data_IF_291185473460
#
_entry.id   IF_291185473460
#
_cell.length_a   1.000
_cell.length_b   1.000
_cell.length_c   1.000
_cell.angle_alpha   90.00
_cell.angle_beta   90.00
_cell.angle_gamma   90.00
#
_symmetry.space_group_name_H-M   'P 1'
#
loop_
_entity.id
_entity.type
_entity.pdbx_description
1 polymer ?
#
# COMPACT_ATOMS: atom_id res chain seq x y z
N UNK A 1 3.94 -26.19 39.77
CA UNK A 1 4.73 -25.49 39.40
C UNK A 1 5.57 -26.37 38.23
N UNK A 2 5.18 -25.27 37.46
CA UNK A 2 6.11 -25.57 35.95
C UNK A 2 6.97 -24.64 35.58
N UNK A 3 8.65 -24.80 35.75
CA UNK A 3 8.95 -23.45 34.80
C UNK A 3 9.48 -23.71 33.79
N UNK A 4 9.74 -22.55 32.97
CA UNK A 4 10.05 -22.65 31.84
C UNK A 4 9.82 -23.26 30.42
N UNK A 5 9.98 -23.00 29.31
CA UNK A 5 10.99 -22.19 28.88
C UNK A 5 10.17 -20.95 27.44
N UNK A 6 10.98 -19.22 27.88
CA UNK A 6 10.66 -18.60 27.06
C UNK A 6 12.23 -18.85 25.91
N UNK A 7 11.26 -19.12 24.55
CA UNK A 7 12.39 -18.47 23.28
C UNK A 7 12.13 -17.14 22.89
N UNK A 8 13.23 -16.92 22.95
CA UNK A 8 13.50 -15.41 22.25
C UNK A 8 13.11 -15.79 20.95
N UNK A 9 11.88 -15.47 19.87
CA UNK A 9 12.01 -15.27 19.07
C UNK A 9 12.80 -14.28 18.26
N UNK A 10 14.41 -14.53 18.60
CA UNK A 10 15.83 -13.84 17.72
C UNK A 10 16.59 -13.97 16.55
N UNK A 11 15.35 -14.48 15.87
CA UNK A 11 15.65 -14.68 14.53
C UNK A 11 14.52 -14.06 13.50
N UNK A 12 14.36 -12.24 13.39
CA UNK A 12 14.21 -11.95 12.16
C UNK A 12 14.90 -10.62 11.58
N UNK A 13 16.34 -10.63 12.15
CA UNK A 13 17.23 -9.52 12.19
C UNK A 13 18.30 -9.99 10.78
N UNK A 14 18.65 -11.06 10.29
CA UNK A 14 19.62 -11.77 9.35
C UNK A 14 19.37 -11.50 7.80
N UNK A 15 17.91 -11.51 7.87
CA UNK A 15 17.77 -11.63 6.14
C UNK A 15 17.61 -10.70 5.17
N UNK A 16 17.98 -9.05 5.50
CA UNK A 16 18.16 -7.97 4.51
C UNK A 16 19.00 -6.88 4.37
N UNK A 17 19.56 -7.94 4.62
CA UNK A 17 21.36 -7.01 4.52
C UNK A 17 22.16 -7.64 3.02
N UNK A 18 21.17 -8.88 2.40
CA UNK A 18 21.89 -9.23 1.45
C UNK A 18 21.48 -9.49 0.15
N UNK A 19 20.68 -7.75 -0.27
CA UNK A 19 20.21 -8.18 -1.89
C UNK A 19 20.81 -6.75 -2.56
N UNK A 20 21.57 -5.91 -1.86
CA UNK A 20 21.33 -4.55 -2.36
C UNK A 20 23.00 -3.76 -2.15
N UNK A 21 24.27 -4.81 -2.85
CA UNK A 21 25.20 -4.57 -2.84
C UNK A 21 26.25 -5.22 -3.49
N UNK A 22 25.88 -6.21 -4.74
CA UNK A 22 26.50 -6.57 -5.86
C UNK A 22 27.37 -6.28 -6.92
N UNK A 23 26.84 -4.25 -6.83
CA UNK A 23 27.60 -3.52 -7.54
C UNK A 23 28.54 -2.62 -7.64
N UNK A 24 29.09 -2.90 -5.84
CA UNK A 24 30.20 -2.36 -5.22
C UNK A 24 30.97 -3.29 -4.90
N UNK A 25 31.12 -4.39 -5.85
CA UNK A 25 33.02 -4.62 -5.71
C UNK A 25 33.73 -3.94 -6.77
N UNK A 26 34.39 -2.54 -6.07
CA UNK A 26 35.34 -1.57 -6.41
C UNK A 26 35.71 -0.93 -5.24
N UNK A 27 36.68 -1.50 -4.94
CA UNK A 27 38.17 -0.89 -3.71
C UNK A 27 37.83 -0.65 -2.43
N UNK A 28 38.51 -1.88 -2.13
CA UNK A 28 38.46 -1.47 -0.67
C UNK A 28 39.36 -0.53 -0.50
N UNK A 29 39.82 0.29 -0.40
CA UNK A 29 41.23 0.98 -0.70
C UNK A 29 41.02 2.63 -0.91
N UNK A 30 41.01 3.35 -0.13
CA UNK A 30 41.30 4.91 0.26
C UNK A 30 39.81 5.38 0.91
N UNK A 31 39.72 5.55 2.45
CA UNK A 31 38.81 6.65 2.78
C UNK A 31 39.38 7.94 2.11
N UNK A 32 38.79 8.92 1.10
CA UNK A 32 39.13 9.37 0.42
C UNK A 32 39.03 10.69 1.40
N UNK A 33 40.92 11.60 1.41
CA UNK A 33 41.07 12.04 2.64
C UNK A 33 40.37 13.92 2.43
N UNK A 34 39.51 13.85 1.27
CA UNK A 34 38.38 15.13 1.33
C UNK A 34 37.36 14.97 2.04
N UNK A 35 36.77 13.57 2.13
CA UNK A 35 35.51 13.21 2.42
C UNK A 35 35.82 13.60 4.52
N UNK A 36 37.05 12.73 4.69
CA UNK A 36 37.28 12.78 6.06
C UNK A 36 37.37 14.28 6.57
N UNK A 37 37.99 14.99 5.43
CA UNK A 37 38.44 16.94 5.83
C UNK A 37 36.78 17.48 5.60
N UNK A 38 35.98 17.12 5.14
CA UNK A 38 34.21 17.63 4.74
C UNK A 38 33.46 17.48 5.82
N UNK A 39 34.15 15.93 6.58
CA UNK A 39 33.50 15.56 7.75
C UNK A 39 33.32 16.10 8.92
N UNK A 40 35.13 16.29 9.30
CA UNK A 40 35.28 17.24 10.45
C UNK A 40 35.28 18.80 10.47
N UNK A 41 34.78 19.35 9.24
CA UNK A 41 34.22 20.29 8.68
C UNK A 41 32.74 20.59 9.50
N UNK A 42 32.08 19.93 8.74
CA UNK A 42 30.69 19.47 9.13
C UNK A 42 30.71 19.47 10.94
N UNK A 43 31.22 18.50 11.53
CA UNK A 43 31.54 18.27 12.73
C UNK A 43 31.98 19.77 13.40
N UNK A 44 32.48 20.17 12.98
CA UNK A 44 32.92 21.50 13.82
C UNK A 44 31.84 22.54 13.52
N UNK A 45 31.29 22.81 12.28
CA UNK A 45 30.07 23.67 12.62
C UNK A 45 28.91 23.43 13.27
N UNK A 46 28.46 22.08 13.27
CA UNK A 46 27.73 21.51 13.86
C UNK A 46 27.87 21.89 15.51
N UNK A 47 29.44 21.64 16.10
CA UNK A 47 29.57 22.02 17.32
C UNK A 47 29.70 23.63 18.06
N UNK A 48 29.57 24.39 16.65
CA UNK A 48 29.91 26.33 16.71
C UNK A 48 28.07 26.25 17.03
N UNK A 49 27.10 25.65 16.14
CA UNK A 49 26.02 25.50 16.41
C UNK A 49 25.28 25.27 17.51
N UNK A 50 25.91 24.17 17.81
CA UNK A 50 25.04 23.72 19.42
C UNK A 50 25.56 24.82 20.28
N UNK A 51 27.02 25.56 20.65
CA UNK A 51 27.61 25.98 21.75
C UNK A 51 27.07 27.55 22.00
N UNK A 52 26.51 27.85 20.46
CA UNK A 52 25.67 29.30 20.06
C UNK A 52 23.99 28.84 20.90
N UNK A 53 23.40 27.43 20.40
CA UNK A 53 22.07 27.57 21.14
C UNK A 53 22.27 26.82 22.57
N UNK A 54 23.52 26.37 23.28
CA UNK A 54 23.58 26.00 24.64
C UNK A 54 23.68 27.95 25.56
N UNK A 55 24.39 28.80 24.48
CA UNK A 55 24.62 30.20 25.02
C UNK A 55 23.29 31.08 24.65
N UNK A 56 22.23 30.42 24.25
CA UNK A 56 20.96 30.73 23.91
C UNK A 56 19.57 30.26 25.19
N UNK A 57 20.54 29.59 26.04
CA UNK A 57 19.66 28.70 26.91
C UNK A 57 18.96 27.33 26.37
N UNK A 58 19.43 26.95 24.99
CA UNK A 58 18.70 25.63 24.62
C UNK A 58 19.42 24.62 25.53
N UNK A 59 18.44 23.39 26.05
CA UNK A 59 19.45 21.95 26.41
C UNK A 59 19.28 20.70 25.37
N UNK A 60 20.04 20.15 25.06
CA UNK A 60 20.00 19.22 24.42
C UNK A 60 18.93 18.15 25.04
N UNK A 61 17.93 17.47 24.21
CA UNK A 61 16.39 16.64 24.62
C UNK A 61 17.72 15.65 25.28
N UNK A 62 17.07 15.08 26.38
CA UNK A 62 17.37 14.05 26.71
C UNK A 62 16.79 12.70 26.11
N UNK A 63 18.09 11.35 26.15
CA UNK A 63 18.25 10.08 25.12
C UNK A 63 17.12 9.98 25.16
N UNK A 64 15.88 10.09 26.34
CA UNK A 64 14.63 9.41 26.24
C UNK A 64 13.59 10.16 25.58
N UNK A 65 14.04 11.38 25.50
CA UNK A 65 13.27 12.67 24.92
C UNK A 65 13.12 12.29 23.56
N UNK A 66 14.67 12.10 22.82
CA UNK A 66 14.98 11.97 21.81
C UNK A 66 14.02 11.26 21.44
N UNK A 67 14.18 9.64 21.44
CA UNK A 67 13.35 8.35 21.40
C UNK A 67 11.92 8.62 20.95
N UNK A 68 11.43 9.44 22.33
CA UNK A 68 9.54 9.40 22.27
C UNK A 68 9.73 10.36 20.60
N UNK A 69 10.55 11.36 20.05
CA UNK A 69 10.42 11.62 19.33
C UNK A 69 10.50 10.76 18.30
N UNK A 70 11.26 10.40 18.12
CA UNK A 70 11.80 9.29 17.07
C UNK A 70 10.61 8.42 16.82
N UNK A 71 9.86 7.93 17.86
CA UNK A 71 8.27 7.06 18.09
C UNK A 71 7.54 7.84 17.37
N UNK A 72 7.37 8.83 17.72
CA UNK A 72 6.34 9.80 17.04
C UNK A 72 6.61 10.02 15.87
N UNK A 73 7.40 10.01 15.17
CA UNK A 73 7.68 10.19 13.58
C UNK A 73 7.49 8.92 12.76
N UNK A 74 7.90 7.93 13.50
CA UNK A 74 7.50 6.31 13.28
C UNK A 74 5.83 6.27 13.33
N UNK A 75 5.24 6.31 14.10
CA UNK A 75 3.51 6.49 14.12
C UNK A 75 3.31 7.35 13.04
N UNK A 76 3.58 8.26 12.92
CA UNK A 76 3.30 9.22 12.05
C UNK A 76 3.25 8.79 10.60
N UNK A 77 4.39 7.99 10.46
CA UNK A 77 4.61 7.51 8.71
C UNK A 77 3.67 6.61 8.89
N UNK A 78 3.74 5.64 9.77
CA UNK A 78 3.05 4.51 9.41
C UNK A 78 0.88 5.42 8.95
N UNK A 79 0.92 5.42 10.36
CA UNK A 79 -0.74 6.14 9.40
C UNK A 79 -0.57 6.88 8.22
N UNK A 80 0.21 7.19 7.65
CA UNK A 80 0.06 8.38 6.21
C UNK A 80 0.12 6.71 5.66
N UNK A 81 0.97 6.10 5.62
CA UNK A 81 0.84 4.58 5.02
C UNK A 81 -0.35 3.89 5.14
N UNK A 82 -0.55 3.42 6.49
CA UNK A 82 -2.32 2.91 6.02
C UNK A 82 -3.26 3.63 5.72
N UNK A 83 -3.47 4.92 5.45
CA UNK A 83 -4.28 6.11 5.30
C UNK A 83 -4.12 5.94 3.31
N UNK A 84 -2.50 5.66 2.73
CA UNK A 84 -2.67 5.73 1.53
C UNK A 84 -3.01 4.37 0.91
N UNK A 85 -3.14 3.05 1.98
CA UNK A 85 -3.09 2.21 1.71
C UNK A 85 -4.94 1.36 1.31
N UNK A 86 -5.37 2.20 2.13
CA UNK A 86 -6.89 2.90 2.07
C UNK A 86 -7.32 3.01 1.10
N UNK A 87 -7.21 4.13 1.05
CA UNK A 87 -7.47 4.90 -0.12
C UNK A 87 -7.54 4.25 -2.12
N UNK A 88 -5.94 3.40 -1.97
CA UNK A 88 -5.69 3.00 -2.58
C UNK A 88 -6.70 1.48 -3.09
N UNK A 89 -6.83 0.70 -1.86
CA UNK A 89 -8.04 -0.10 -1.73
C UNK A 89 -9.24 0.15 -2.39
N UNK A 90 -9.59 1.45 -1.83
CA UNK A 90 -11.19 2.00 -2.65
C UNK A 90 -11.00 2.09 -3.95
N UNK A 91 -9.65 2.44 -3.98
CA UNK A 91 -9.75 3.16 -5.88
C UNK A 91 -9.56 1.57 -6.80
N UNK A 92 -8.80 0.62 -6.08
CA UNK A 92 -8.30 -0.40 -7.01
C UNK A 92 -10.37 -1.05 -6.61
N UNK A 93 -10.70 -0.99 -5.67
CA UNK A 93 -12.39 -1.95 -5.85
C UNK A 93 -13.15 -1.09 -6.59
N UNK A 94 -13.16 -0.03 -6.73
CA UNK A 94 -13.99 0.84 -7.66
C UNK A 94 -13.72 1.09 -8.88
N UNK A 95 -12.23 0.51 -9.69
CA UNK A 95 -11.80 0.24 -10.49
C UNK A 95 -12.35 -1.12 -10.87
N UNK A 96 -11.78 -1.94 -10.00
CA UNK A 96 -12.99 -3.54 -10.20
C UNK A 96 -14.48 -3.46 -10.90
N UNK A 97 -15.31 -2.45 -9.74
CA UNK A 97 -16.60 -2.24 -10.22
C UNK A 97 -16.79 -1.66 -11.87
N UNK A 98 -16.23 -0.92 -12.35
CA UNK A 98 -15.90 -0.70 -13.20
C UNK A 98 -15.56 -1.27 -14.65
N UNK A 99 -14.66 -2.32 -14.12
CA UNK A 99 -14.61 -3.08 -15.52
C UNK A 99 -15.38 -4.33 -15.31
N UNK A 100 -15.95 -4.42 -14.02
CA UNK A 100 -17.28 -5.49 -14.08
C UNK A 100 -17.90 -5.28 -14.99
N UNK A 101 -18.69 -3.81 -14.83
CA UNK A 101 -19.74 -3.57 -15.86
C UNK A 101 -19.49 -3.34 -17.44
N UNK A 102 -18.31 -2.92 -17.08
CA UNK A 102 -18.19 -3.03 -18.65
C UNK A 102 -18.38 -4.42 -19.21
N UNK A 103 -17.62 -5.55 -18.75
CA UNK A 103 -18.02 -6.55 -18.83
C UNK A 103 -19.28 -7.27 -19.33
N UNK A 104 -20.08 -6.90 -18.15
CA UNK A 104 -21.77 -7.26 -18.40
C UNK A 104 -21.91 -6.83 -19.35
N UNK A 105 -21.65 -5.03 -19.85
CA UNK A 105 -22.37 -4.17 -21.36
C UNK A 105 -21.56 -5.47 -22.46
N UNK A 106 -20.21 -5.87 -22.34
CA UNK A 106 -20.02 -6.80 -23.12
C UNK A 106 -20.69 -7.74 -23.87
N UNK A 107 -21.38 -8.32 -22.38
CA UNK A 107 -22.09 -10.09 -22.97
C UNK A 107 -23.49 -9.53 -23.06
N UNK A 108 -23.58 -8.28 -22.35
CA UNK A 108 -25.53 -7.81 -22.69
C UNK A 108 -25.59 -7.33 -23.94
N UNK A 109 -24.63 -6.24 -24.47
CA UNK A 109 -24.89 -5.68 -26.02
C UNK A 109 -23.87 -6.27 -26.66
N UNK A 110 -23.17 -7.13 -26.85
CA UNK A 110 -22.46 -7.95 -27.37
C UNK A 110 -23.20 -9.18 -27.81
N UNK A 111 -24.29 -9.98 -27.17
CA UNK A 111 -24.95 -10.87 -27.48
C UNK A 111 -26.15 -10.84 -28.72
N UNK A 112 -26.18 -10.15 -29.28
CA UNK A 112 -27.33 -9.32 -30.01
C UNK A 112 -28.36 -8.46 -30.13
N UNK A 113 -28.27 -8.00 -30.59
CA UNK A 113 -29.30 -7.10 -31.39
C UNK A 113 -29.06 -6.88 -33.53
N UNK A 114 -28.57 -8.43 -33.45
CA UNK A 114 -28.82 -8.80 -35.12
C UNK A 114 -30.23 -8.73 -35.04
N UNK A 115 -30.89 -7.60 -35.90
CA UNK A 115 -31.95 -7.70 -36.53
C UNK A 115 -31.42 -8.09 -37.53
N UNK A 116 -32.42 -9.72 -37.83
CA UNK A 116 -31.71 -10.89 -39.15
C UNK A 116 -33.15 -9.79 -40.19
N UNK A 117 -32.48 -9.25 -40.82
CA UNK A 117 -34.21 -9.00 -41.57
C UNK A 117 -34.11 -10.15 -42.62
N UNK A 118 -34.93 -11.03 -41.90
CA UNK A 118 -35.36 -12.04 -42.79
C UNK A 118 -36.21 -12.44 -43.99
N UNK A 119 -35.73 -11.76 -44.89
CA UNK A 119 -36.34 -11.38 -46.67
C UNK A 119 -37.38 -12.92 -46.75
N UNK A 120 -38.35 -13.02 -46.11
CA UNK A 120 -39.01 -14.38 -47.13
C UNK A 120 -39.59 -14.03 -48.68
N UNK A 121 -38.25 -14.31 -49.47
CA UNK A 121 -39.27 -14.59 -50.54
C UNK A 121 -40.40 -15.56 -50.75
N UNK A 122 -41.36 -15.00 -51.05
CA UNK A 122 -42.55 -15.91 -51.25
C UNK A 122 -42.18 -16.10 -52.55
N UNK A 123 -42.51 -17.81 -52.88
CA UNK A 123 -42.15 -18.25 -53.93
C UNK A 123 -43.25 -18.41 -54.98
N UNK A 124 -44.37 -17.05 -54.56
CA UNK A 124 -45.54 -16.96 -55.71
C UNK A 124 -45.56 -15.59 -55.66
N UNK A 125 -45.02 -14.86 -54.81
CA UNK A 125 -44.82 -12.94 -55.10
C UNK A 125 -44.05 -12.59 -55.04
N UNK A 126 -43.41 -11.85 -56.88
CA UNK A 126 -42.03 -10.95 -56.87
C UNK A 126 -42.62 -9.39 -55.69
N UNK A 127 -42.78 -9.89 -54.82
CA UNK A 127 -42.72 -8.81 -53.65
C UNK A 127 -42.07 -9.05 -52.97
N UNK A 128 -40.93 -8.20 -51.64
CA UNK A 128 -40.96 -8.65 -50.88
C UNK A 128 -41.72 -7.83 -50.11
N UNK A 129 -42.49 -8.54 -49.16
CA UNK A 129 -43.64 -9.02 -48.03
C UNK A 129 -43.21 -8.53 -46.78
N UNK A 130 -43.63 -7.76 -46.22
CA UNK A 130 -43.11 -6.94 -45.04
C UNK A 130 -42.87 -7.69 -43.98
N UNK A 131 -42.13 -6.83 -42.55
CA UNK A 131 -41.14 -7.80 -41.40
C UNK A 131 -42.41 -8.05 -40.92
N UNK A 132 -42.56 -9.20 -40.28
CA UNK A 132 -42.78 -9.76 -38.80
C UNK A 132 -41.51 -10.30 -38.20
N UNK A 133 -41.31 -9.37 -36.95
CA UNK A 133 -40.08 -9.40 -35.92
C UNK A 133 -40.61 -10.70 -35.38
N UNK A 134 -39.72 -11.88 -35.83
CA UNK A 134 -40.08 -13.10 -34.82
C UNK A 134 -38.95 -12.88 -33.98
N UNK A 135 -39.86 -12.84 -32.42
CA UNK A 135 -39.12 -12.45 -31.16
C UNK A 135 -38.62 -14.21 -31.16
N UNK A 136 -37.84 -14.54 -31.85
CA UNK A 136 -36.92 -16.14 -31.32
C UNK A 136 -36.48 -15.59 -30.13
N UNK A 137 -36.52 -16.14 -29.30
CA UNK A 137 -36.03 -15.95 -28.05
C UNK A 137 -35.56 -16.89 -27.65
N UNK A 138 -34.46 -17.07 -28.34
CA UNK A 138 -33.62 -18.38 -28.55
C UNK A 138 -32.30 -18.03 -27.47
N UNK A 139 -32.29 -19.13 -26.21
CA UNK A 139 -31.39 -18.39 -25.13
C UNK A 139 -29.87 -18.68 -25.26
N UNK A 140 -29.67 -18.89 -26.82
CA UNK A 140 -28.51 -19.33 -27.49
C UNK A 140 -27.41 -18.84 -28.68
N UNK A 141 -28.28 -17.91 -28.76
CA UNK A 141 -27.77 -17.24 -29.89
C UNK A 141 -26.09 -16.64 -28.91
N UNK A 142 -24.93 -17.43 -29.94
CA UNK A 142 -23.57 -17.50 -29.71
C UNK A 142 -23.07 -15.77 -29.80
N UNK A 143 -23.17 -16.02 -28.47
CA UNK A 143 -22.38 -14.47 -28.16
C UNK A 143 -21.04 -14.29 -29.01
N UNK A 144 -21.29 -13.05 -29.43
CA UNK A 144 -20.31 -12.72 -30.54
C UNK A 144 -18.84 -13.03 -30.18
N UNK A 145 -18.23 -13.82 -30.62
CA UNK A 145 -16.83 -13.99 -30.23
C UNK A 145 -16.22 -13.11 -29.51
N UNK A 146 -15.99 -11.89 -30.46
CA UNK A 146 -14.99 -10.89 -29.93
C UNK A 146 -15.45 -10.11 -28.88
N UNK A 147 -17.17 -10.06 -28.41
CA UNK A 147 -17.71 -9.61 -27.50
C UNK A 147 -17.67 -10.61 -26.19
N UNK A 148 -17.48 -11.52 -26.35
CA UNK A 148 -17.11 -12.93 -25.31
C UNK A 148 -15.26 -12.35 -24.75
N UNK A 149 -14.21 -12.70 -25.65
CA UNK A 149 -13.09 -11.57 -25.17
C UNK A 149 -13.19 -11.16 -24.74
N UNK A 150 -13.54 -10.00 -25.21
CA UNK A 150 -14.00 -8.69 -24.23
C UNK A 150 -14.10 -8.28 -22.81
N UNK A 151 -15.34 -9.50 -22.83
CA UNK A 151 -16.08 -9.62 -21.05
C UNK A 151 -15.08 -10.27 -20.67
N UNK A 152 -14.49 -11.59 -21.14
CA UNK A 152 -13.57 -12.07 -20.26
C UNK A 152 -12.26 -11.20 -19.84
N UNK A 153 -11.72 -10.44 -21.09
CA UNK A 153 -10.64 -9.45 -20.36
C UNK A 153 -10.73 -8.78 -19.71
N UNK A 154 -12.19 -7.90 -20.00
CA UNK A 154 -12.12 -7.16 -18.45
C UNK A 154 -12.96 -7.67 -16.79
N UNK A 155 -13.45 -9.17 -17.41
CA UNK A 155 -13.59 -9.34 -16.00
C UNK A 155 -12.19 -9.95 -15.19
N UNK A 156 -10.94 -10.22 -15.96
CA UNK A 156 -9.62 -10.88 -15.71
C UNK A 156 -9.02 -9.23 -14.92
N UNK A 157 -9.17 -8.22 -15.97
CA UNK A 157 -9.16 -7.14 -15.19
C UNK A 157 -9.92 -6.89 -13.84
N UNK A 158 -10.72 -7.21 -13.69
CA UNK A 158 -11.95 -6.75 -12.59
C UNK A 158 -11.19 -7.63 -11.44
N UNK A 159 -11.11 -8.86 -11.53
CA UNK A 159 -10.26 -9.54 -10.63
C UNK A 159 -9.14 -9.49 -9.99
N UNK A 160 -8.09 -8.97 -11.16
CA UNK A 160 -6.89 -8.30 -10.31
C UNK A 160 -6.94 -7.23 -9.80
N UNK A 161 -7.72 -6.09 -9.92
CA UNK A 161 -8.07 -4.79 -9.36
C UNK A 161 -8.63 -5.19 -7.72
N UNK A 162 -9.76 -6.20 -7.97
CA UNK A 162 -10.45 -6.55 -6.65
C UNK A 162 -9.09 -7.09 -5.56
N UNK A 163 -8.10 -7.84 -6.19
CA UNK A 163 -7.21 -8.70 -5.58
C UNK A 163 -5.98 -7.87 -5.03
N UNK A 164 -5.86 -7.00 -5.49
CA UNK A 164 -5.01 -5.67 -5.44
C UNK A 164 -5.79 -5.03 -3.94
N UNK A 165 -6.93 -4.93 -4.48
CA UNK A 165 -7.71 -4.01 -3.33
C UNK A 165 -7.72 -4.52 -2.19
N UNK A 166 -8.03 -6.28 -1.94
CA UNK A 166 -7.96 -7.23 -0.64
C UNK A 166 -6.48 -6.81 0.04
N UNK A 167 -5.79 -7.12 -0.90
CA UNK A 167 -4.02 -6.91 -0.21
C UNK A 167 -3.67 -5.65 0.14
N UNK A 168 -4.34 -4.39 -0.10
CA UNK A 168 -4.45 -3.28 0.40
C UNK A 168 -5.09 -3.02 1.68
N UNK A 169 -5.54 -3.99 1.80
CA UNK A 169 -6.78 -3.62 3.09
C UNK A 169 -6.18 -4.36 4.12
N UNK A 170 -5.60 -5.49 3.59
CA UNK A 170 -4.86 -6.28 4.81
C UNK A 170 -3.75 -5.60 5.36
N UNK A 171 -3.17 -5.70 4.35
CA UNK A 171 -2.26 -3.59 5.33
C UNK A 171 -2.17 -3.29 5.51
N UNK A 172 -3.26 -2.76 5.25
CA UNK A 172 -3.95 -1.16 6.30
C UNK A 172 -4.55 -1.85 7.31
N UNK A 173 -5.12 -2.57 7.87
CA UNK A 173 -6.15 -3.05 8.27
C UNK A 173 -5.41 -4.29 9.74
N UNK A 174 -4.22 -5.08 8.93
CA UNK A 174 -3.60 -5.67 9.63
C UNK A 174 -2.22 -5.05 10.39
N UNK A 175 -1.43 -5.08 9.09
CA UNK A 175 -0.37 -4.49 9.21
C UNK A 175 0.46 -3.34 10.05
N UNK A 176 -0.36 -2.11 9.41
CA UNK A 176 -0.20 -1.26 9.95
C UNK A 176 -1.19 -0.82 11.12
N UNK A 177 -1.80 -1.09 11.28
CA UNK A 177 -2.63 -1.02 12.25
C UNK A 177 -1.98 -1.89 13.34
N UNK A 178 -1.57 -2.99 13.61
CA UNK A 178 -0.91 -3.61 14.67
C UNK A 178 0.79 -2.42 14.99
N UNK A 179 1.39 -2.21 13.68
CA UNK A 179 2.62 -1.72 14.03
C UNK A 179 2.31 -0.12 14.82
N UNK A 180 0.98 0.27 14.44
CA UNK A 180 0.26 1.43 15.32
C UNK A 180 0.26 1.15 16.51
N UNK A 181 0.12 0.45 16.99
CA UNK A 181 -1.02 -0.49 18.89
C UNK A 181 0.39 -0.54 19.21
N UNK A 182 1.78 -0.87 18.59
CA UNK A 182 3.24 -1.54 19.08
C UNK A 182 3.70 0.01 19.36
N UNK A 183 3.94 0.57 18.41
CA UNK A 183 4.42 2.38 18.64
C UNK A 183 3.55 3.22 19.78
N UNK A 184 2.44 2.95 19.49
CA UNK A 184 1.88 3.84 20.94
C UNK A 184 1.86 3.27 22.00
N UNK A 185 1.81 1.94 22.14
CA UNK A 185 2.09 1.23 23.25
C UNK A 185 3.57 1.62 23.93
N UNK A 186 4.72 1.43 22.79
CA UNK A 186 5.79 2.08 23.68
C UNK A 186 6.16 3.42 23.54
N UNK A 187 5.37 4.66 23.34
CA UNK A 187 5.36 5.96 23.00
C UNK A 187 4.53 5.86 24.53
N UNK A 188 3.65 5.30 25.13
CA UNK A 188 2.93 5.48 26.77
C UNK A 188 3.57 4.56 27.20
N UNK A 189 4.38 3.97 27.18
CA UNK A 189 5.43 3.39 28.34
C UNK A 189 6.31 4.77 28.71
N UNK A 190 7.17 4.96 27.65
CA UNK A 190 8.25 5.91 27.72
C UNK A 190 7.61 6.94 28.24
N UNK A 191 6.84 7.68 28.00
CA UNK A 191 6.21 8.82 28.62
C UNK A 191 6.00 8.40 30.17
N UNK A 192 5.31 7.49 30.52
CA UNK A 192 5.64 7.15 31.90
C UNK A 192 6.49 6.81 32.62
N UNK A 193 7.65 6.30 31.94
CA UNK A 193 9.05 5.93 32.37
C UNK A 193 9.99 7.55 32.97
N UNK A 194 9.46 8.49 31.79
CA UNK A 194 9.92 9.65 31.65
C UNK A 194 9.52 10.46 32.58
N UNK A 195 7.58 10.73 33.18
CA UNK A 195 7.26 11.15 34.00
C UNK A 195 7.64 10.52 35.51
N UNK A 196 8.25 9.26 35.76
CA UNK A 196 8.29 8.85 37.00
C UNK A 196 9.54 10.05 37.53
N UNK A 197 10.54 9.61 36.72
CA UNK A 197 11.80 9.60 36.89
C UNK A 197 11.81 11.55 36.92
N UNK A 198 11.29 12.48 36.23
CA UNK A 198 11.21 13.88 36.52
C UNK A 198 10.32 14.16 37.88
N UNK A 199 9.51 12.53 38.28
CA UNK A 199 9.03 13.24 40.15
C UNK A 199 10.17 12.80 40.58
N UNK A 200 10.61 11.99 41.10
CA UNK A 200 12.02 11.38 41.40
C UNK A 200 13.25 12.46 41.46
N UNK A 201 13.54 12.75 40.50
CA UNK A 201 14.65 13.88 40.53
C UNK A 201 14.36 15.42 40.68
N UNK A 202 13.12 15.61 41.32
CA UNK A 202 12.72 16.82 41.83
C UNK A 202 13.06 17.29 43.40
N UNK A 203 14.01 17.45 44.28
CA UNK A 203 14.30 17.82 45.87
C UNK A 203 12.95 17.80 46.41
N UNK A 204 12.31 17.17 47.49
CA UNK A 204 11.02 17.22 48.15
C UNK A 204 11.10 18.54 48.85
N UNK A 205 9.98 19.27 48.61
CA UNK A 205 9.89 20.48 49.15
C UNK A 205 9.92 20.90 50.76
#
# INVERSE_FOLDING_TARGET
>A
MRTALWVPLLILSAGFALSADSSRQGSASGLDPERARRAAAAKAALAERMEARRAAGWTPKSKDEQMLTMLRRLRDKYQIKQDRRATRAAFEEARGEVYLTIARDYIKYGSGYRRAYLYRTDRWSSGIVGYVPTWNYNDYWILDPLAARLSAHFGEKAARSKGIAAAHRYHADTVYARRLNNTSSRIEELQRQISIQGKLGKPAP
#
